data_IF_541079826683
#
_entry.id   IF_541079826683
#
_cell.length_a   1.000
_cell.length_b   1.000
_cell.length_c   1.000
_cell.angle_alpha   90.00
_cell.angle_beta   90.00
_cell.angle_gamma   90.00
#
_symmetry.space_group_name_H-M   'P 1'
#
loop_
_entity.id
_entity.type
_entity.pdbx_description
1 polymer ?
#
# COMPACT_ATOMS: atom_id res chain seq x y z
N UNK A 1 -0.42 -17.33 -25.65
CA UNK A 1 -1.34 -16.37 -24.75
C UNK A 1 -2.46 -16.82 -24.92
N UNK A 2 -3.05 -16.76 -23.69
CA UNK A 2 -4.68 -17.61 -23.60
C UNK A 2 -5.64 -16.63 -24.18
N UNK A 3 -6.69 -17.22 -24.62
CA UNK A 3 -7.47 -16.64 -25.36
C UNK A 3 -8.05 -15.49 -25.01
N UNK A 4 -9.01 -16.12 -23.73
CA UNK A 4 -9.66 -14.77 -23.06
C UNK A 4 -8.71 -13.67 -22.98
N UNK A 5 -7.50 -13.54 -22.87
CA UNK A 5 -6.59 -12.19 -22.61
C UNK A 5 -6.80 -11.65 -24.17
N UNK A 6 -6.40 -12.49 -24.91
CA UNK A 6 -6.07 -11.79 -26.20
C UNK A 6 -8.26 -10.85 -26.07
N UNK A 7 -9.23 -11.55 -26.17
CA UNK A 7 -10.32 -11.36 -26.32
C UNK A 7 -10.58 -10.42 -25.79
N UNK A 8 -10.02 -10.14 -24.72
CA UNK A 8 -9.83 -8.62 -23.68
C UNK A 8 -9.46 -7.46 -24.13
N UNK A 9 -8.25 -7.69 -24.85
CA UNK A 9 -7.47 -6.80 -25.50
C UNK A 9 -8.25 -6.22 -26.71
N UNK A 10 -8.90 -7.49 -27.70
CA UNK A 10 -9.47 -6.96 -28.67
C UNK A 10 -10.43 -5.87 -28.41
N UNK A 11 -11.83 -6.07 -27.36
CA UNK A 11 -12.82 -5.69 -26.90
C UNK A 11 -12.26 -4.21 -26.61
N UNK A 12 -11.08 -3.91 -25.81
CA UNK A 12 -10.41 -3.06 -25.82
C UNK A 12 -9.88 -1.74 -26.92
N UNK A 13 -10.06 -2.61 -27.79
CA UNK A 13 -8.89 -1.61 -29.48
C UNK A 13 -10.59 -1.57 -29.97
N UNK A 14 -11.31 -2.56 -30.34
CA UNK A 14 -12.83 -2.60 -30.82
C UNK A 14 -13.65 -1.22 -30.30
N UNK A 15 -13.55 -0.88 -29.05
CA UNK A 15 -13.96 0.16 -28.27
C UNK A 15 -14.01 1.85 -28.91
N UNK A 16 -12.43 1.59 -29.27
CA UNK A 16 -11.60 3.14 -30.12
C UNK A 16 -12.50 2.95 -31.62
N UNK A 17 -13.45 3.37 -31.94
CA UNK A 17 -14.25 3.35 -33.39
C UNK A 17 -13.40 4.84 -33.88
N UNK A 18 -13.95 5.20 -35.16
CA UNK A 18 -13.88 6.53 -36.13
C UNK A 18 -14.41 7.52 -35.63
N UNK A 19 -15.27 7.62 -34.70
CA UNK A 19 -15.75 8.75 -33.56
C UNK A 19 -14.81 9.14 -32.89
N UNK A 20 -13.92 8.03 -32.68
CA UNK A 20 -13.39 8.88 -30.98
C UNK A 20 -12.16 9.97 -31.38
N UNK A 21 -12.07 10.84 -30.58
CA UNK A 21 -10.99 11.50 -30.15
C UNK A 21 -10.02 10.90 -28.97
N UNK A 22 -9.05 10.20 -29.66
CA UNK A 22 -7.69 10.11 -28.46
C UNK A 22 -6.91 10.94 -27.92
N UNK A 23 -6.96 11.01 -26.98
CA UNK A 23 -6.41 12.17 -26.52
C UNK A 23 -4.91 11.40 -25.40
N UNK A 24 -3.97 11.65 -25.68
CA UNK A 24 -2.86 11.61 -24.27
C UNK A 24 -2.53 12.72 -24.19
N UNK A 25 -2.33 12.53 -22.12
CA UNK A 25 -1.66 13.49 -21.34
C UNK A 25 -0.26 13.30 -20.88
N UNK A 26 0.79 14.07 -21.04
CA UNK A 26 1.70 13.92 -19.95
C UNK A 26 1.52 14.90 -18.92
N UNK A 27 1.73 14.42 -17.89
CA UNK A 27 1.28 14.80 -16.61
C UNK A 27 2.84 15.41 -15.69
N UNK A 28 2.88 16.35 -15.72
CA UNK A 28 3.71 17.09 -14.57
C UNK A 28 3.58 17.95 -14.02
N UNK A 29 3.41 18.50 -12.96
CA UNK A 29 3.66 19.06 -11.13
C UNK A 29 2.45 20.61 -11.78
N UNK A 30 3.24 20.98 -12.92
CA UNK A 30 3.05 22.98 -13.01
C UNK A 30 2.23 22.65 -14.08
N UNK A 31 2.53 22.34 -15.41
CA UNK A 31 2.28 22.13 -16.83
C UNK A 31 1.91 20.75 -17.57
N UNK A 32 0.73 20.33 -18.11
CA UNK A 32 1.00 19.38 -18.76
C UNK A 32 0.63 19.44 -20.46
N UNK A 33 1.24 18.41 -20.68
CA UNK A 33 1.09 18.19 -22.00
C UNK A 33 0.19 17.59 -22.95
N UNK A 34 -0.94 17.50 -23.99
CA UNK A 34 -2.19 16.95 -24.48
C UNK A 34 -1.48 16.98 -25.92
N UNK A 35 -1.61 15.58 -26.70
CA UNK A 35 -1.63 15.21 -28.11
C UNK A 35 -3.17 14.31 -28.17
N UNK A 36 -3.52 14.78 -29.39
CA UNK A 36 -4.69 14.11 -30.31
C UNK A 36 -4.51 13.16 -31.50
N UNK A 37 -4.73 12.13 -31.20
CA UNK A 37 -4.58 11.43 -32.90
C UNK A 37 -6.49 10.93 -32.68
N UNK A 38 -6.32 10.11 -33.97
CA UNK A 38 -7.75 9.29 -34.70
C UNK A 38 -7.58 7.53 -34.43
N UNK A 39 -8.42 7.08 -33.98
CA UNK A 39 -8.25 5.30 -33.66
C UNK A 39 -7.55 5.03 -34.96
N UNK A 40 -7.51 5.65 -36.27
CA UNK A 40 -6.15 5.12 -36.77
C UNK A 40 -4.22 5.36 -36.48
N UNK A 41 -4.28 6.57 -35.19
CA UNK A 41 -3.60 7.09 -34.62
C UNK A 41 -2.88 7.89 -35.61
N UNK A 42 -3.37 8.53 -36.50
CA UNK A 42 -3.35 9.97 -37.18
C UNK A 42 -3.26 11.25 -36.71
N UNK A 43 -1.72 12.06 -36.19
CA UNK A 43 -2.18 13.38 -35.21
C UNK A 43 -3.55 13.90 -35.82
N UNK A 44 -3.96 14.70 -35.03
CA UNK A 44 -5.10 15.76 -35.10
C UNK A 44 -4.84 16.95 -34.21
N UNK A 45 -4.63 17.99 -34.92
CA UNK A 45 -4.21 19.54 -34.12
C UNK A 45 -2.58 19.60 -33.87
N UNK A 46 -2.87 20.86 -33.52
CA UNK A 46 -0.85 21.18 -32.89
C UNK A 46 -1.09 20.67 -31.23
N UNK A 47 -0.20 20.22 -30.36
CA UNK A 47 -0.15 19.82 -29.28
C UNK A 47 -0.60 21.43 -28.40
N UNK A 48 -1.26 20.95 -26.99
CA UNK A 48 -1.70 21.66 -26.43
C UNK A 48 -1.18 21.93 -25.33
N UNK A 49 -0.38 23.10 -24.25
CA UNK A 49 0.74 22.93 -23.14
C UNK A 49 -0.87 23.69 -22.24
N UNK A 50 -1.08 23.32 -21.07
CA UNK A 50 -1.77 23.81 -20.19
C UNK A 50 -1.69 23.17 -18.65
N UNK A 51 -2.15 24.74 -18.05
CA UNK A 51 -1.16 24.67 -16.53
C UNK A 51 -2.54 23.34 -15.38
N UNK A 52 -1.53 22.81 -14.50
CA UNK A 52 -2.35 21.93 -13.69
C UNK A 52 -3.14 23.10 -12.22
N UNK A 53 -4.36 23.47 -13.01
CA UNK A 53 -5.23 24.76 -12.45
C UNK A 53 -6.70 24.47 -13.18
N UNK A 54 -7.79 25.11 -13.39
CA UNK A 54 -9.25 25.11 -13.57
C UNK A 54 -9.46 25.65 -14.50
N UNK A 55 -8.25 26.54 -14.78
CA UNK A 55 -8.57 27.56 -16.19
C UNK A 55 -7.71 26.39 -17.36
N UNK A 56 -6.43 26.02 -17.01
CA UNK A 56 -5.82 25.46 -17.96
C UNK A 56 -6.59 23.68 -18.26
N UNK A 57 -7.52 22.90 -17.09
CA UNK A 57 -8.26 22.33 -17.51
C UNK A 57 -9.60 22.98 -18.13
N UNK A 58 -10.17 24.05 -17.75
CA UNK A 58 -11.03 24.44 -18.90
C UNK A 58 -10.76 25.14 -20.54
N UNK A 59 -9.24 25.25 -20.62
CA UNK A 59 -8.45 25.03 -22.08
C UNK A 59 -8.26 23.65 -22.75
N UNK A 60 -8.25 22.66 -21.81
CA UNK A 60 -7.99 21.34 -22.40
C UNK A 60 -9.58 21.13 -23.12
N UNK A 61 -10.32 21.00 -22.36
CA UNK A 61 -12.14 21.03 -22.66
C UNK A 61 -12.30 21.36 -24.04
N UNK A 62 -12.04 22.87 -24.40
CA UNK A 62 -12.12 23.71 -25.37
C UNK A 62 -11.58 23.33 -26.22
N UNK A 63 -10.36 22.86 -26.46
CA UNK A 63 -9.29 22.45 -26.86
C UNK A 63 -9.98 21.01 -27.61
N UNK A 64 -10.27 20.19 -26.82
CA UNK A 64 -11.07 19.17 -27.29
C UNK A 64 -12.30 19.15 -28.07
N UNK A 65 -13.06 20.24 -27.54
CA UNK A 65 -14.45 20.67 -28.27
C UNK A 65 -14.24 20.86 -29.45
N UNK A 66 -13.00 22.04 -29.80
CA UNK A 66 -12.49 22.30 -31.29
C UNK A 66 -12.21 21.25 -31.99
N UNK A 67 -11.54 20.18 -31.72
CA UNK A 67 -11.01 18.96 -32.46
C UNK A 67 -12.01 18.23 -32.71
N UNK A 68 -13.20 18.51 -31.73
CA UNK A 68 -14.46 17.26 -32.09
C UNK A 68 -14.74 17.90 -33.22
N UNK A 69 -15.04 19.06 -32.94
CA UNK A 69 -15.89 19.52 -34.16
C UNK A 69 -14.97 19.66 -35.52
N UNK A 70 -13.81 20.23 -35.45
CA UNK A 70 -13.53 20.29 -36.67
C UNK A 70 -13.13 18.69 -37.57
N UNK A 71 -12.92 17.50 -36.89
CA UNK A 71 -13.04 16.40 -37.44
C UNK A 71 -14.13 15.37 -37.14
N UNK A 72 -15.72 16.30 -37.14
CA UNK A 72 -16.78 15.44 -36.73
C UNK A 72 -16.90 14.50 -36.07
N UNK A 73 -16.08 13.97 -35.02
CA UNK A 73 -15.96 13.40 -34.07
C UNK A 73 -17.38 13.50 -33.32
N UNK A 74 -17.48 12.39 -31.78
CA UNK A 74 -18.24 12.24 -31.59
C UNK A 74 -18.39 12.28 -29.99
N UNK A 75 -17.14 11.15 -29.46
CA UNK A 75 -17.07 10.56 -28.07
C UNK A 75 -15.11 10.93 -28.40
N UNK A 76 -14.69 11.47 -27.28
CA UNK A 76 -13.24 11.62 -26.40
C UNK A 76 -13.01 10.68 -25.03
N UNK A 77 -11.43 9.74 -25.64
CA UNK A 77 -10.99 9.31 -24.32
C UNK A 77 -9.69 9.59 -24.09
N UNK A 78 -9.16 10.28 -22.68
CA UNK A 78 -8.17 11.21 -22.40
C UNK A 78 -7.42 9.68 -21.61
N UNK A 79 -6.32 9.61 -21.97
CA UNK A 79 -5.46 8.77 -21.67
C UNK A 79 -3.72 9.33 -20.86
N UNK A 80 -3.67 8.95 -19.42
CA UNK A 80 -2.55 9.64 -19.01
C UNK A 80 -1.78 8.49 -18.08
N UNK A 81 -0.89 8.97 -17.91
CA UNK A 81 0.30 7.99 -17.18
C UNK A 81 -0.10 8.37 -15.66
N UNK A 82 -0.36 7.66 -14.74
CA UNK A 82 -0.59 7.50 -13.48
C UNK A 82 0.78 7.47 -12.56
N UNK A 83 1.81 8.79 -12.82
CA UNK A 83 2.74 8.96 -12.45
C UNK A 83 2.71 9.75 -11.50
N UNK A 84 3.31 9.81 -10.10
CA UNK A 84 3.24 10.86 -9.11
C UNK A 84 1.46 10.80 -8.39
N UNK A 85 0.90 12.18 -7.75
CA UNK A 85 -0.60 12.33 -8.30
C UNK A 85 -0.67 13.43 -8.49
N UNK A 86 -0.07 14.00 -9.62
CA UNK A 86 -0.53 15.29 -10.41
C UNK A 86 -2.03 14.80 -10.92
N UNK A 87 -2.16 13.82 -11.66
CA UNK A 87 -2.83 13.05 -12.86
C UNK A 87 -4.55 13.08 -12.01
N UNK A 88 -4.57 12.92 -10.40
CA UNK A 88 -5.44 12.82 -9.91
C UNK A 88 -6.63 14.16 -10.09
N UNK A 89 -5.70 15.15 -10.09
CA UNK A 89 -7.22 16.25 -9.96
C UNK A 89 -7.71 16.29 -11.11
N UNK A 90 -6.88 16.00 -12.30
CA UNK A 90 -7.35 16.55 -13.98
C UNK A 90 -8.48 15.23 -13.92
N UNK A 91 -7.82 14.00 -13.44
CA UNK A 91 -8.94 13.09 -14.34
C UNK A 91 -10.35 12.81 -13.51
N UNK A 92 -10.17 13.36 -11.38
CA UNK A 92 -11.73 13.42 -11.54
C UNK A 92 -12.74 14.87 -11.97
N UNK A 93 -11.65 15.72 -12.41
CA UNK A 93 -12.49 16.85 -13.02
C UNK A 93 -13.03 16.28 -14.81
N UNK A 94 -12.18 15.68 -15.77
CA UNK A 94 -12.62 15.37 -17.00
C UNK A 94 -13.83 14.45 -16.66
N UNK A 95 -13.93 12.89 -15.47
CA UNK A 95 -14.75 12.51 -15.56
C UNK A 95 -16.18 13.30 -14.95
N UNK A 96 -16.07 14.13 -14.11
CA UNK A 96 -17.13 15.31 -13.92
C UNK A 96 -17.62 15.71 -15.39
N UNK A 97 -16.80 15.73 -16.05
CA UNK A 97 -17.49 16.58 -17.59
C UNK A 97 -17.57 15.33 -18.66
N UNK A 98 -17.80 14.08 -18.19
CA UNK A 98 -18.29 13.08 -18.80
C UNK A 98 -17.48 12.34 -20.20
N UNK A 99 -15.83 12.67 -19.35
CA UNK A 99 -14.99 12.29 -20.46
C UNK A 99 -14.98 10.89 -20.21
N UNK A 100 -14.53 10.11 -20.76
CA UNK A 100 -13.69 8.75 -20.55
C UNK A 100 -12.57 8.79 -20.25
N UNK A 101 -11.75 8.75 -18.82
CA UNK A 101 -10.80 8.73 -18.12
C UNK A 101 -9.90 7.02 -17.83
N UNK A 102 -9.11 7.45 -19.08
CA UNK A 102 -7.35 6.19 -18.60
C UNK A 102 -6.52 6.06 -18.33
N UNK A 103 -6.16 4.93 -17.88
CA UNK A 103 -4.39 4.81 -17.58
C UNK A 103 -3.75 4.03 -18.09
N UNK A 104 -2.55 4.56 -18.38
CA UNK A 104 -1.41 3.30 -19.26
C UNK A 104 -0.65 3.11 -18.01
N UNK A 105 0.27 1.67 -18.54
CA UNK A 105 1.16 1.50 -17.76
C UNK A 105 2.60 1.88 -17.98
N UNK A 106 2.94 2.54 -17.01
CA UNK A 106 4.33 3.55 -17.13
C UNK A 106 5.07 2.66 -18.13
N UNK A 107 5.81 1.44 -17.35
CA UNK A 107 6.60 0.63 -18.08
C UNK A 107 6.87 0.24 -19.41
N UNK A 108 5.25 0.38 -19.73
CA UNK A 108 5.01 0.49 -21.47
C UNK A 108 5.50 1.58 -22.06
N UNK A 109 5.06 2.72 -21.68
CA UNK A 109 5.05 3.94 -21.81
C UNK A 109 6.27 3.93 -22.16
N UNK A 110 7.60 3.69 -20.95
CA UNK A 110 8.76 4.18 -21.12
C UNK A 110 9.34 2.98 -22.62
N UNK A 111 9.04 1.89 -22.77
CA UNK A 111 9.21 1.08 -24.06
C UNK A 111 9.08 1.31 -25.18
N UNK A 112 7.49 2.07 -25.38
CA UNK A 112 7.05 2.24 -26.45
C UNK A 112 7.73 4.12 -26.91
N UNK A 113 8.47 4.10 -26.51
CA UNK A 113 9.04 6.15 -26.71
C UNK A 113 9.61 5.77 -27.69
N UNK A 114 10.64 5.23 -28.00
CA UNK A 114 10.71 4.62 -29.91
C UNK A 114 10.76 4.30 -31.20
N UNK A 115 9.30 3.75 -30.55
CA UNK A 115 8.44 2.97 -31.71
C UNK A 115 8.02 4.07 -32.96
N UNK A 116 7.93 5.34 -32.62
CA UNK A 116 7.59 6.23 -33.74
C UNK A 116 8.45 6.76 -34.68
N UNK A 117 9.83 7.13 -33.81
CA UNK A 117 10.97 7.68 -34.54
C UNK A 117 12.41 7.15 -34.23
N UNK A 118 12.50 6.15 -33.95
CA UNK A 118 13.66 5.40 -33.39
C UNK A 118 14.52 6.62 -32.80
N UNK A 119 14.50 7.73 -32.13
CA UNK A 119 15.27 8.48 -31.50
C UNK A 119 14.90 8.41 -29.79
N UNK A 120 16.11 8.42 -29.08
CA UNK A 120 16.62 8.46 -27.78
C UNK A 120 15.74 10.12 -27.10
N UNK A 121 15.47 10.42 -27.94
CA UNK A 121 15.26 12.68 -27.97
C UNK A 121 14.10 12.45 -26.99
N UNK A 122 13.58 13.07 -25.92
CA UNK A 122 12.70 12.81 -24.77
C UNK A 122 12.30 14.58 -25.28
N UNK A 123 10.76 14.60 -25.19
CA UNK A 123 9.91 15.72 -25.43
C UNK A 123 8.95 14.88 -24.41
N UNK A 124 7.80 15.80 -23.46
CA UNK A 124 6.24 16.03 -23.24
C UNK A 124 5.34 15.72 -24.51
N UNK A 125 6.02 16.88 -25.41
CA UNK A 125 4.88 16.34 -26.56
C UNK A 125 5.18 15.07 -27.41
N UNK A 126 6.25 14.17 -26.89
CA UNK A 126 6.61 12.90 -27.24
C UNK A 126 5.79 11.98 -26.91
N UNK A 127 6.27 12.14 -25.39
CA UNK A 127 5.32 11.34 -24.30
C UNK A 127 3.77 11.34 -24.43
N UNK A 128 2.98 12.20 -24.31
CA UNK A 128 1.62 12.53 -24.75
C UNK A 128 1.49 11.87 -26.33
N UNK A 129 2.12 11.78 -27.03
CA UNK A 129 1.90 11.32 -28.30
C UNK A 129 1.89 9.50 -28.16
N UNK A 130 2.80 9.29 -27.40
CA UNK A 130 3.03 7.89 -27.01
C UNK A 130 1.83 7.60 -25.83
N UNK A 131 1.41 8.17 -25.33
CA UNK A 131 0.17 7.46 -24.49
C UNK A 131 -0.83 7.63 -25.31
N UNK A 132 -1.52 8.09 -25.83
CA UNK A 132 -2.73 8.66 -27.28
C UNK A 132 -2.52 7.20 -27.75
N UNK A 133 -1.23 6.81 -28.13
CA UNK A 133 -1.33 5.24 -29.48
C UNK A 133 -1.11 4.52 -28.26
N UNK A 134 -0.59 4.24 -27.67
CA UNK A 134 -1.12 2.75 -26.09
C UNK A 134 -2.33 2.93 -25.82
N UNK A 135 -3.20 3.91 -25.79
CA UNK A 135 -4.54 3.81 -25.63
C UNK A 135 -5.24 3.73 -26.85
N UNK A 136 -5.16 4.35 -28.29
CA UNK A 136 -5.31 3.44 -29.29
C UNK A 136 -5.27 1.94 -29.51
N UNK A 137 -4.08 1.66 -29.20
CA UNK A 137 -3.94 0.10 -29.37
C UNK A 137 -5.02 -0.76 -28.14
N UNK A 138 -5.40 0.23 -27.41
CA UNK A 138 -6.38 -1.11 -25.98
C UNK A 138 -5.22 -1.06 -24.87
N UNK A 139 -3.56 -0.45 -24.87
CA UNK A 139 -3.21 -0.88 -23.91
C UNK A 139 -3.74 0.61 -22.80
N UNK A 140 -4.28 0.02 -22.52
CA UNK A 140 -4.82 1.07 -21.03
C UNK A 140 -5.76 0.01 -20.40
N UNK A 141 -6.42 0.89 -19.21
CA UNK A 141 -7.22 0.54 -18.22
C UNK A 141 -7.68 1.84 -17.79
N UNK A 142 -9.62 1.63 -17.58
CA UNK A 142 -10.79 2.27 -17.48
C UNK A 142 -9.76 2.83 -15.54
N UNK A 143 -9.91 4.17 -15.17
CA UNK A 143 -9.97 4.94 -13.85
C UNK A 143 -10.99 3.87 -12.98
N UNK A 144 -10.58 3.08 -12.31
CA UNK A 144 -11.68 2.85 -11.57
C UNK A 144 -12.48 3.74 -10.33
N UNK A 145 -13.88 4.20 -10.86
CA UNK A 145 -14.00 4.90 -10.17
C UNK A 145 -14.50 4.05 -8.38
N UNK A 146 -13.78 4.72 -7.21
CA UNK A 146 -13.95 3.92 -6.14
C UNK A 146 -15.02 5.09 -5.27
N UNK A 147 -15.76 3.90 -4.49
CA UNK A 147 -16.90 5.01 -3.68
C UNK A 147 -15.50 5.56 -2.10
N UNK A 148 -16.53 6.53 -1.68
CA UNK A 148 -15.60 7.47 -0.75
C UNK A 148 -14.78 6.51 0.25
N UNK A 149 -16.09 5.71 0.59
CA UNK A 149 -15.62 4.97 1.78
C UNK A 149 -13.60 4.60 1.38
N UNK A 150 -13.43 3.96 0.51
CA UNK A 150 -12.32 3.11 -0.01
C UNK A 150 -11.49 4.25 -0.32
N UNK A 151 -11.40 5.26 -1.00
CA UNK A 151 -10.67 6.03 -1.05
C UNK A 151 -10.41 6.71 0.12
N UNK A 152 -11.28 6.84 1.28
CA UNK A 152 -10.64 7.77 2.67
C UNK A 152 -9.89 6.46 3.37
N UNK A 153 -9.93 5.02 3.03
CA UNK A 153 -9.33 3.87 3.62
C UNK A 153 -7.67 4.26 2.71
N UNK A 154 -7.63 4.44 1.18
CA UNK A 154 -6.42 4.64 0.78
C UNK A 154 -5.59 5.97 1.03
N UNK A 155 -6.36 6.76 1.85
CA UNK A 155 -5.57 7.94 1.65
C UNK A 155 -4.86 7.39 3.58
N UNK A 156 -6.34 7.40 4.34
CA UNK A 156 -5.86 6.53 5.84
C UNK A 156 -4.38 6.23 5.96
N UNK A 157 -4.66 4.40 5.20
CA UNK A 157 -3.71 3.43 5.63
C UNK A 157 -2.50 4.13 4.68
N UNK A 158 -2.06 5.32 4.22
CA UNK A 158 -0.97 5.87 3.33
C UNK A 158 -0.26 6.60 4.35
N UNK A 159 -1.22 7.80 4.95
CA UNK A 159 -0.69 8.34 6.50
C UNK A 159 -0.32 7.56 7.21
N UNK A 160 -1.16 6.27 7.65
CA UNK A 160 -0.60 5.48 8.48
C UNK A 160 1.01 4.79 8.23
N UNK A 161 1.37 4.20 7.44
CA UNK A 161 2.51 4.02 6.56
C UNK A 161 3.26 5.01 7.34
N UNK A 162 3.59 5.93 7.14
CA UNK A 162 4.24 7.42 7.39
C UNK A 162 4.38 7.49 8.98
N UNK A 163 3.32 7.52 9.61
CA UNK A 163 3.15 7.50 11.38
C UNK A 163 4.29 5.87 11.44
N UNK A 164 3.63 5.18 11.21
CA UNK A 164 4.22 3.67 11.81
C UNK A 164 5.96 4.09 11.28
N UNK A 165 6.51 4.58 10.11
CA UNK A 165 8.12 4.56 9.85
C UNK A 165 8.72 5.89 10.79
N UNK A 166 7.69 6.83 10.95
CA UNK A 166 8.16 8.12 12.22
C UNK A 166 8.53 7.28 13.62
N UNK A 167 7.56 6.78 14.12
CA UNK A 167 7.50 5.86 15.18
C UNK A 167 8.59 5.12 15.40
N UNK A 168 9.29 3.88 14.35
CA UNK A 168 9.83 2.92 14.49
C UNK A 168 11.26 3.53 14.39
N UNK A 169 11.24 4.76 13.65
CA UNK A 169 12.48 5.85 13.86
C UNK A 169 12.92 6.26 15.14
N UNK A 170 11.75 7.14 15.60
CA UNK A 170 11.86 7.11 17.18
C UNK A 170 12.41 6.15 18.05
N UNK A 171 11.89 4.84 17.92
CA UNK A 171 12.06 3.53 18.80
C UNK A 171 13.47 3.40 18.89
N UNK A 172 14.06 3.85 17.12
CA UNK A 172 15.20 3.19 17.36
C UNK A 172 16.14 4.04 17.74
N UNK A 173 15.73 5.20 17.94
CA UNK A 173 17.03 6.61 18.36
C UNK A 173 17.37 6.67 19.68
N UNK A 174 15.48 6.34 20.28
CA UNK A 174 15.52 5.54 22.09
C UNK A 174 16.69 4.44 22.57
N UNK A 175 16.31 3.83 21.04
CA UNK A 175 17.38 2.40 21.51
C UNK A 175 19.01 2.46 21.15
N UNK A 176 19.40 3.16 20.50
CA UNK A 176 20.59 3.80 20.34
C UNK A 176 20.89 4.66 21.57
N UNK A 177 20.06 5.76 21.97
CA UNK A 177 20.53 6.71 23.29
C UNK A 177 20.74 5.43 24.33
N UNK A 178 19.37 4.43 24.93
CA UNK A 178 20.18 3.94 26.04
C UNK A 178 20.89 3.08 25.69
N UNK A 179 21.69 2.42 24.77
CA UNK A 179 22.85 1.76 24.70
C UNK A 179 23.34 2.42 24.92
N UNK A 180 24.52 4.22 24.75
CA UNK A 180 24.82 4.95 25.25
C UNK A 180 24.98 5.60 26.64
N UNK A 181 23.85 6.01 27.26
CA UNK A 181 23.77 5.97 28.39
C UNK A 181 23.55 5.22 29.94
N UNK A 182 22.28 4.34 28.66
CA UNK A 182 22.11 3.38 30.27
C UNK A 182 21.81 1.97 29.69
N UNK A 183 23.09 0.92 28.99
CA UNK A 183 23.14 0.08 28.28
C UNK A 183 22.28 -1.30 29.40
N UNK A 184 22.54 -1.04 30.74
CA UNK A 184 21.88 -2.51 31.44
C UNK A 184 20.43 -2.20 31.48
N UNK A 185 19.93 -0.89 30.90
CA UNK A 185 18.11 -1.30 31.01
C UNK A 185 17.61 -2.39 30.35
N UNK A 186 18.14 -2.52 29.38
CA UNK A 186 17.70 -3.93 28.62
C UNK A 186 17.89 -5.24 29.86
N UNK A 187 18.63 -5.02 30.58
CA UNK A 187 18.37 -5.94 31.50
C UNK A 187 17.42 -6.24 32.27
N UNK A 188 16.55 -5.36 32.57
CA UNK A 188 15.39 -4.73 32.87
C UNK A 188 13.87 -5.26 32.21
N UNK A 189 14.34 -4.50 31.00
CA UNK A 189 13.40 -4.43 29.82
C UNK A 189 13.81 -4.36 28.53
N UNK A 190 13.40 -5.83 27.92
CA UNK A 190 13.80 -6.44 27.09
C UNK A 190 13.57 -5.86 25.89
N UNK A 191 12.33 -5.03 25.87
CA UNK A 191 11.79 -4.14 25.10
C UNK A 191 11.66 -2.93 25.64
N UNK A 192 12.90 -1.90 25.03
CA UNK A 192 12.42 -0.60 25.17
C UNK A 192 11.73 0.13 25.07
N UNK A 193 10.67 -0.16 23.78
CA UNK A 193 9.47 0.34 23.38
C UNK A 193 8.32 -0.04 24.75
N UNK A 194 8.76 -0.72 25.30
CA UNK A 194 7.39 -1.31 26.58
C UNK A 194 7.30 0.15 27.21
N UNK A 195 5.79 0.18 27.74
CA UNK A 195 5.29 1.00 28.16
C UNK A 195 6.30 1.61 29.94
N UNK A 196 6.50 0.52 30.52
CA UNK A 196 7.42 0.36 32.21
C UNK A 196 9.03 1.30 31.38
N UNK A 197 9.73 1.09 30.28
CA UNK A 197 10.72 1.42 29.59
C UNK A 197 10.59 2.63 29.65
N UNK A 198 9.53 3.09 28.88
CA UNK A 198 9.31 4.81 28.48
C UNK A 198 8.94 5.31 29.29
N UNK A 199 8.50 4.98 30.32
CA UNK A 199 7.89 5.71 31.52
C UNK A 199 9.30 5.72 32.45
N UNK A 200 10.14 4.59 33.24
CA UNK A 200 11.58 4.60 33.27
C UNK A 200 12.21 5.72 32.55
N UNK A 201 12.56 5.75 31.76
CA UNK A 201 13.08 6.99 30.93
C UNK A 201 13.04 8.36 30.90
N UNK A 202 11.51 8.48 31.05
CA UNK A 202 10.81 9.63 31.28
C UNK A 202 11.25 10.40 32.43
N UNK A 203 11.05 9.81 33.78
CA UNK A 203 11.52 10.13 35.01
C UNK A 203 12.75 10.06 35.60
N UNK A 204 13.42 8.97 34.91
CA UNK A 204 14.16 8.83 35.66
C UNK A 204 15.87 8.48 34.14
N UNK A 205 15.77 9.42 33.81
CA UNK A 205 16.53 9.14 32.49
C UNK A 205 18.32 8.70 32.38
N UNK A 206 18.28 9.11 33.72
CA UNK A 206 20.24 8.29 34.00
C UNK A 206 19.93 8.02 34.92
N UNK A 207 21.56 6.51 34.86
CA UNK A 207 21.94 6.01 35.83
C UNK A 207 22.37 6.84 36.86
N UNK A 208 22.68 7.83 37.05
CA UNK A 208 23.40 8.89 38.24
C UNK A 208 21.96 9.18 38.81
N UNK A 209 20.81 9.67 38.39
CA UNK A 209 19.31 10.45 39.23
C UNK A 209 18.81 8.95 40.02
N UNK A 210 18.63 7.79 39.04
CA UNK A 210 18.04 6.57 39.73
C UNK A 210 19.17 5.78 40.73
N UNK A 211 20.36 6.11 41.14
CA UNK A 211 21.74 5.29 41.75
C UNK A 211 21.29 5.65 43.15
N UNK A 212 20.51 7.30 43.45
CA UNK A 212 20.46 8.10 44.50
C UNK A 212 18.95 7.62 45.03
N UNK A 213 17.99 6.86 44.46
CA UNK A 213 17.26 7.14 44.70
C UNK A 213 16.59 5.35 45.75
N UNK A 214 15.19 5.26 46.36
CA UNK A 214 15.11 3.75 47.26
C UNK A 214 14.08 3.26 46.00
N UNK A 215 13.67 1.74 45.91
CA UNK A 215 13.16 0.95 45.35
C UNK A 215 11.87 1.73 45.68
N UNK A 216 11.15 2.27 46.12
CA UNK A 216 9.82 2.94 47.02
C UNK A 216 9.38 3.56 45.74
N UNK A 217 10.50 4.72 45.83
CA UNK A 217 10.57 5.86 44.87
C UNK A 217 10.43 5.36 43.12
N UNK A 218 10.94 4.80 43.18
CA UNK A 218 10.57 4.61 41.77
C UNK A 218 9.77 3.50 41.34
N UNK A 219 8.84 3.09 42.10
CA UNK A 219 7.35 1.98 42.21
C UNK A 219 6.48 3.21 42.47
N UNK A 220 6.61 4.42 43.15
CA UNK A 220 5.48 5.16 43.28
C UNK A 220 5.27 6.32 41.94
N UNK A 221 6.77 6.79 41.50
CA UNK A 221 7.16 7.06 39.96
C UNK A 221 6.33 6.34 39.04
N UNK A 222 6.60 4.74 38.61
CA UNK A 222 5.87 4.06 38.03
C UNK A 222 4.57 4.58 38.22
N UNK A 223 3.82 4.36 39.20
CA UNK A 223 2.46 4.41 39.58
C UNK A 223 1.51 5.37 39.86
N UNK A 224 2.35 6.68 39.46
CA UNK A 224 2.01 7.99 38.77
C UNK A 224 1.57 7.64 37.22
N UNK A 225 2.28 6.85 36.07
CA UNK A 225 2.14 7.00 34.92
C UNK A 225 1.58 5.62 34.29
N UNK A 226 1.60 4.84 35.22
CA UNK A 226 0.80 3.65 34.86
C UNK A 226 -0.03 3.01 35.82
N UNK A 227 -1.08 2.37 35.05
CA UNK A 227 -2.11 1.26 36.31
C UNK A 227 -2.24 0.20 36.56
N UNK A 228 -0.85 -0.75 35.55
CA UNK A 228 -0.19 -1.47 35.52
C UNK A 228 1.73 -1.32 35.67
N UNK A 229 2.18 -1.58 36.42
CA UNK A 229 3.43 -0.74 37.19
C UNK A 229 4.53 -2.54 37.32
N UNK A 230 5.66 -2.62 36.92
CA UNK A 230 6.31 -2.99 37.27
C UNK A 230 6.71 -3.58 38.88
N UNK A 231 7.23 -4.35 39.72
CA UNK A 231 7.44 -4.34 41.01
C UNK A 231 8.43 -4.03 41.63
N UNK A 232 8.62 -4.13 42.77
CA UNK A 232 9.67 -4.09 43.20
C UNK A 232 10.86 -4.76 43.24
N UNK A 233 10.76 -5.92 42.88
CA UNK A 233 11.86 -6.77 42.05
C UNK A 233 12.32 -6.15 40.83
N UNK A 234 11.73 -5.54 39.85
CA UNK A 234 12.59 -4.56 38.97
C UNK A 234 12.92 -3.55 39.35
N UNK A 235 12.33 -2.77 40.31
CA UNK A 235 13.19 -1.50 40.67
C UNK A 235 14.82 -1.59 41.61
N UNK A 236 14.73 -2.68 42.40
CA UNK A 236 15.83 -3.09 42.97
C UNK A 236 16.87 -3.32 41.90
N UNK A 237 16.33 -4.51 40.96
CA UNK A 237 17.39 -4.72 39.64
C UNK A 237 17.68 -3.49 38.96
N UNK A 238 16.54 -2.64 39.26
CA UNK A 238 17.25 -1.13 38.24
C UNK A 238 18.21 -0.04 38.66
N UNK A 239 18.43 -0.45 40.24
CA UNK A 239 18.97 0.72 41.01
C UNK A 239 20.23 -0.48 41.04
N UNK A 240 20.35 -1.42 40.81
CA UNK A 240 21.46 -2.29 41.05
C UNK A 240 22.34 -2.19 40.12
N UNK A 241 21.99 -2.09 38.83
CA UNK A 241 22.37 -2.01 37.29
C UNK A 241 22.78 -0.50 37.30
N UNK A 242 22.16 0.17 37.94
CA UNK A 242 22.36 2.26 37.41
C UNK A 242 23.84 2.07 38.77
N UNK A 243 24.03 1.86 39.76
CA UNK A 243 25.20 1.59 40.19
C UNK A 243 26.18 1.80 39.76
N UNK A 244 26.09 0.42 38.95
CA UNK A 244 27.17 -0.32 38.27
C UNK A 244 27.51 0.36 36.92
N UNK A 245 26.82 0.98 36.54
CA UNK A 245 26.55 1.78 34.71
C UNK A 245 27.93 1.89 34.00
N UNK A 246 27.81 1.64 32.62
CA UNK A 246 29.10 1.64 32.19
C UNK A 246 28.71 2.51 31.22
N UNK A 247 27.23 3.33 30.98
CA UNK A 247 27.04 4.83 30.31
C UNK A 247 28.20 5.73 30.21
N UNK A 248 27.63 6.94 29.19
CA UNK A 248 28.11 7.43 29.45
C UNK A 248 28.20 8.53 30.50
N UNK A 249 29.69 9.41 31.21
CA UNK A 249 29.05 9.90 31.96
C UNK A 249 29.63 11.56 31.67
N UNK A 250 29.77 11.94 30.52
CA UNK A 250 29.84 13.46 29.41
C UNK A 250 28.81 13.41 28.92
N UNK A 251 28.40 15.02 28.84
CA UNK A 251 27.84 15.98 28.23
C UNK A 251 26.28 15.40 28.45
N UNK A 252 25.80 14.53 29.51
CA UNK A 252 24.82 14.12 30.09
C UNK A 252 23.46 15.55 30.03
N UNK A 253 23.47 16.67 30.39
CA UNK A 253 22.64 17.10 30.21
C UNK A 253 22.21 17.39 28.29
N UNK A 254 22.89 17.74 27.67
CA UNK A 254 22.77 17.38 25.74
C UNK A 254 21.97 15.78 25.76
N UNK A 255 22.25 14.65 26.21
CA UNK A 255 21.76 13.80 26.33
C UNK A 255 20.20 13.66 26.58
N UNK A 256 19.96 14.11 27.97
CA UNK A 256 18.91 14.38 28.79
C UNK A 256 18.05 15.34 27.60
N UNK A 257 18.12 16.59 27.21
CA UNK A 257 17.68 17.03 26.22
C UNK A 257 17.51 16.08 24.35
N UNK A 258 17.95 15.77 24.20
CA UNK A 258 17.98 14.56 23.39
C UNK A 258 16.91 13.53 23.37
N UNK A 259 16.91 13.46 24.82
CA UNK A 259 15.79 11.98 24.82
C UNK A 259 14.43 12.65 25.21
N UNK A 260 14.46 13.99 25.64
CA UNK A 260 13.16 14.44 25.95
C UNK A 260 12.46 14.91 24.27
N UNK A 261 13.73 15.51 23.46
CA UNK A 261 12.78 15.17 22.26
C UNK A 261 12.23 13.71 21.43
N UNK A 262 13.05 12.83 21.65
CA UNK A 262 12.85 11.25 21.15
C UNK A 262 11.82 10.81 21.57
N UNK A 263 11.32 11.22 23.26
CA UNK A 263 9.91 10.74 23.74
C UNK A 263 8.79 11.64 23.43
N UNK A 264 9.41 12.91 22.78
CA UNK A 264 7.90 14.17 22.74
C UNK A 264 8.02 13.09 21.13
N UNK A 265 8.65 12.83 20.22
CA UNK A 265 8.72 12.58 18.96
C UNK A 265 7.63 11.25 19.03
N UNK A 266 8.17 10.39 19.96
CA UNK A 266 7.09 9.14 19.86
C UNK A 266 6.24 9.06 20.72
N UNK A 267 5.63 9.97 21.41
CA UNK A 267 4.56 10.43 22.05
C UNK A 267 3.27 10.72 20.78
N UNK A 268 3.70 12.31 20.25
CA UNK A 268 3.19 11.89 18.89
C UNK A 268 3.22 11.59 17.94
N UNK A 269 3.59 10.36 17.74
CA UNK A 269 3.56 9.62 16.62
C UNK A 269 2.61 8.53 17.15
N UNK A 270 2.74 8.16 18.35
CA UNK A 270 1.87 6.80 18.84
C UNK A 270 0.75 7.54 18.71
N UNK A 271 0.31 8.83 19.41
CA UNK A 271 -1.61 9.40 19.55
C UNK A 271 -1.92 9.40 18.37
N UNK A 272 -0.81 9.81 16.94
CA UNK A 272 -1.67 9.73 15.56
C UNK A 272 -1.99 8.64 15.04
N UNK A 273 -1.45 7.82 15.22
CA UNK A 273 -1.17 5.93 15.10
C UNK A 273 -2.58 6.10 15.85
N UNK A 274 -2.80 5.92 16.77
CA UNK A 274 -4.09 5.59 17.40
C UNK A 274 -5.29 6.48 17.03
N UNK A 275 -5.49 7.76 16.89
CA UNK A 275 -5.96 8.50 15.71
C UNK A 275 -6.95 7.96 14.83
N UNK A 276 -5.22 7.53 13.84
CA UNK A 276 -5.55 7.15 12.13
C UNK A 276 -6.72 5.67 12.40
N UNK A 277 -5.93 4.80 13.50
CA UNK A 277 -6.34 3.57 13.30
C UNK A 277 -8.07 3.32 13.71
N UNK A 278 -8.43 4.36 14.40
CA UNK A 278 -9.61 4.38 14.90
C UNK A 278 -10.61 5.37 13.78
N UNK A 279 -10.07 5.80 13.26
CA UNK A 279 -10.71 6.81 11.80
C UNK A 279 -10.59 5.32 10.79
N UNK A 280 -9.62 4.63 10.56
CA UNK A 280 -9.44 3.49 9.73
C UNK A 280 -10.57 2.43 10.06
N UNK A 281 -10.70 2.12 12.14
CA UNK A 281 -12.31 1.15 11.91
C UNK A 281 -13.59 2.10 11.77
N UNK A 282 -13.61 3.09 12.17
CA UNK A 282 -15.19 4.17 11.50
C UNK A 282 -15.13 3.64 10.25
N UNK A 283 -14.33 3.99 9.31
CA UNK A 283 -14.68 3.61 8.24
C UNK A 283 -14.66 2.36 7.14
N UNK A 284 -14.24 1.14 7.65
CA UNK A 284 -14.40 0.09 7.94
C UNK A 284 -15.89 -0.48 8.06
N UNK A 285 -16.50 -0.42 9.03
CA UNK A 285 -17.82 -0.58 9.46
C UNK A 285 -18.84 0.16 8.64
N UNK A 286 -18.58 1.32 7.83
CA UNK A 286 -19.48 2.00 6.37
C UNK A 286 -19.53 0.72 5.16
N UNK A 287 -18.38 -0.28 5.56
CA UNK A 287 -18.47 -1.22 4.45
C UNK A 287 -19.09 -2.71 4.48
N UNK A 288 -20.49 -2.55 3.71
CA UNK A 288 -21.33 -3.89 3.91
C UNK A 288 -20.92 -5.68 3.84
N UNK A 289 -19.82 -5.41 3.21
CA UNK A 289 -19.00 -7.26 3.11
C UNK A 289 -18.12 -7.32 4.46
N UNK A 290 -17.51 -6.17 5.08
CA UNK A 290 -16.55 -6.13 6.37
C UNK A 290 -16.55 -7.05 7.31
N UNK A 291 -17.96 -7.07 8.09
CA UNK A 291 -18.35 -8.05 9.31
C UNK A 291 -17.68 -9.13 8.94
N UNK A 292 -18.28 -10.10 7.44
CA UNK A 292 -18.15 -10.91 6.81
C UNK A 292 -16.57 -11.38 7.03
N UNK A 293 -15.78 -10.50 6.48
CA UNK A 293 -14.47 -10.68 6.32
C UNK A 293 -13.43 -10.64 8.06
N UNK A 294 -13.94 -9.96 8.38
CA UNK A 294 -13.15 -9.54 9.92
C UNK A 294 -13.65 -10.82 10.75
N UNK A 295 -15.07 -11.74 10.29
CA UNK A 295 -15.22 -12.68 11.18
C UNK A 295 -14.37 -13.94 11.06
N UNK A 296 -13.45 -13.63 9.86
CA UNK A 296 -12.46 -14.94 9.46
C UNK A 296 -11.54 -14.67 10.96
N UNK A 297 -11.19 -15.60 11.65
CA UNK A 297 -9.91 -15.13 12.44
C UNK A 297 -8.99 -15.28 12.29
N UNK A 298 -8.06 -14.76 12.34
CA UNK A 298 -6.75 -14.13 11.61
C UNK A 298 -6.49 -13.07 10.27
N UNK A 299 -7.82 -12.74 10.73
CA UNK A 299 -7.65 -10.81 9.22
C UNK A 299 -8.17 -9.95 10.91
N UNK A 300 -6.89 -9.15 10.25
CA UNK A 300 -7.15 -8.00 11.47
C UNK A 300 -7.70 -6.48 10.02
N UNK A 301 -8.57 -5.57 10.97
CA UNK A 301 -8.92 -4.34 10.57
C UNK A 301 -7.73 -3.56 9.11
N UNK A 302 -6.51 -3.61 10.26
CA UNK A 302 -5.63 -3.08 9.44
C UNK A 302 -5.35 -3.69 7.88
N UNK A 303 -4.81 -4.99 8.22
CA UNK A 303 -4.97 -5.56 7.35
C UNK A 303 -6.07 -5.47 5.91
N UNK A 304 -6.98 -5.56 6.38
CA UNK A 304 -8.18 -5.41 5.46
C UNK A 304 -8.42 -4.12 4.66
N UNK A 305 -8.52 -3.00 5.95
CA UNK A 305 -8.16 -1.72 5.29
C UNK A 305 -7.09 -1.10 4.60
N UNK A 306 -6.01 -2.23 4.51
CA UNK A 306 -4.79 -1.86 3.30
C UNK A 306 -5.11 -2.79 2.20
N UNK A 307 -5.81 -3.74 2.20
CA UNK A 307 -6.49 -3.98 1.16
C UNK A 307 -7.54 -3.78 0.71
N UNK A 308 -8.39 -3.14 0.87
CA UNK A 308 -9.29 -2.07 0.54
C UNK A 308 -9.16 -1.00 0.27
N UNK A 309 -7.78 -0.17 0.35
CA UNK A 309 -7.52 1.02 0.34
C UNK A 309 -6.70 0.89 -0.95
N UNK A 310 -5.93 -0.22 -1.56
CA UNK A 310 -5.33 -0.78 -2.07
C UNK A 310 -5.74 -1.10 -3.63
N UNK A 311 -7.29 -1.73 -3.43
CA UNK A 311 -7.60 -2.45 -4.32
C UNK A 311 -9.11 -1.82 -4.45
N UNK A 312 -9.70 -1.20 -3.70
CA UNK A 312 -10.59 -0.65 -3.95
C UNK A 312 -12.10 -1.57 -3.28
N UNK A 313 -12.97 -1.69 -4.12
CA UNK A 313 -14.18 -2.25 -3.77
C UNK A 313 -13.91 -3.85 -4.62
N UNK A 314 -13.94 -5.29 -3.78
CA UNK A 314 -13.74 -6.28 -4.19
C UNK A 314 -14.82 -7.07 -5.19
N UNK A 315 -15.89 -6.64 -4.63
CA UNK A 315 -16.80 -7.20 -5.82
C UNK A 315 -16.96 -6.73 -6.78
N UNK A 316 -16.06 -5.60 -7.52
CA UNK A 316 -15.96 -5.45 -8.52
C UNK A 316 -14.61 -6.22 -9.51
N UNK A 317 -13.95 -7.31 -8.61
CA UNK A 317 -13.03 -8.04 -9.13
C UNK A 317 -13.71 -9.46 -9.72
N UNK A 318 -13.78 -9.90 -10.96
CA UNK A 318 -14.49 -10.97 -11.45
C UNK A 318 -14.13 -12.12 -10.64
N UNK A 319 -12.99 -12.45 -10.30
CA UNK A 319 -12.44 -13.14 -9.44
C UNK A 319 -11.45 -13.37 -8.96
N UNK A 320 -11.04 -14.30 -7.77
CA UNK A 320 -9.57 -13.94 -6.69
C UNK A 320 -8.46 -13.96 -7.64
N UNK A 321 -8.56 -14.21 -8.84
CA UNK A 321 -7.43 -14.55 -9.53
C UNK A 321 -6.93 -13.06 -10.16
N UNK A 322 -8.01 -12.11 -10.62
CA UNK A 322 -7.95 -10.74 -10.63
C UNK A 322 -7.01 -9.74 -9.48
N UNK A 323 -7.99 -9.92 -8.70
CA UNK A 323 -6.70 -9.63 -7.52
C UNK A 323 -5.36 -9.60 -7.17
N UNK A 324 -4.89 -10.98 -6.93
CA UNK A 324 -3.76 -11.09 -7.45
C UNK A 324 -3.22 -10.70 -8.89
N UNK A 325 -3.20 -10.59 -9.75
CA UNK A 325 -2.93 -9.70 -10.92
C UNK A 325 -2.57 -8.31 -10.54
N UNK A 326 -3.88 -8.42 -9.77
CA UNK A 326 -3.46 -6.02 -9.59
C UNK A 326 -2.82 -5.99 -8.26
N UNK A 327 -2.46 -7.17 -7.48
CA UNK A 327 -1.33 -6.88 -6.85
C UNK A 327 -0.17 -7.64 -7.08
N UNK A 328 0.22 -8.03 -8.05
CA UNK A 328 1.75 -8.48 -8.86
C UNK A 328 2.01 -9.88 -8.32
N UNK A 329 1.10 -10.84 -8.08
CA UNK A 329 1.25 -12.29 -7.56
C UNK A 329 0.57 -13.32 -8.27
N UNK A 330 0.34 -12.27 -9.67
CA UNK A 330 0.13 -13.94 -10.55
C UNK A 330 1.93 -14.47 -11.13
N UNK A 331 2.26 -15.62 -12.20
CA UNK A 331 3.03 -16.39 -12.23
C UNK A 331 2.97 -15.67 -13.45
N UNK A 332 5.00 -15.49 -13.44
CA UNK A 332 5.36 -15.18 -15.18
C UNK A 332 6.54 -16.16 -15.25
N UNK A 333 5.97 -16.62 -16.36
CA UNK A 333 7.49 -17.06 -17.11
C UNK A 333 8.05 -16.68 -18.53
N UNK A 334 9.01 -16.89 -18.57
CA UNK A 334 10.23 -16.49 -19.52
C UNK A 334 10.53 -18.18 -20.23
N UNK A 335 10.14 -18.00 -21.42
CA UNK A 335 10.46 -19.38 -22.52
C UNK A 335 11.01 -18.91 -23.92
N UNK A 336 11.72 -18.97 -24.18
CA UNK A 336 12.49 -18.97 -25.84
C UNK A 336 12.65 -20.03 -26.31
N UNK A 337 12.46 -20.82 -27.45
CA UNK A 337 12.58 -22.18 -28.07
C UNK A 337 12.53 -23.66 -27.07
N UNK A 338 13.80 -24.04 -27.05
CA UNK A 338 14.13 -24.80 -25.94
C UNK A 338 14.68 -24.49 -24.81
N UNK A 339 14.63 -23.40 -24.38
CA UNK A 339 14.99 -22.49 -22.76
C UNK A 339 13.66 -22.17 -22.29
N UNK A 340 13.87 -23.05 -21.20
CA UNK A 340 12.57 -22.93 -20.27
C UNK A 340 13.05 -22.09 -18.71
N UNK A 341 12.98 -20.71 -18.73
CA UNK A 341 13.39 -20.02 -17.82
C UNK A 341 12.45 -20.32 -16.65
N UNK A 342 12.90 -20.33 -14.99
CA UNK A 342 12.35 -19.97 -13.80
C UNK A 342 10.79 -19.53 -13.96
N UNK A 343 9.32 -19.95 -13.27
CA UNK A 343 8.82 -19.47 -13.04
C UNK A 343 8.55 -18.82 -12.04
N UNK A 344 8.54 -17.28 -12.09
CA UNK A 344 8.54 -16.24 -10.73
C UNK A 344 7.48 -15.66 -10.72
N UNK A 345 7.40 -15.05 -9.50
CA UNK A 345 6.21 -13.49 -9.32
C UNK A 345 6.37 -12.51 -10.00
N UNK A 346 5.19 -12.04 -11.01
CA UNK A 346 5.85 -11.09 -11.34
C UNK A 346 6.24 -9.62 -11.04
N UNK A 347 5.73 -9.79 -10.04
CA UNK A 347 5.65 -8.17 -8.77
C UNK A 347 5.30 -6.76 -9.72
N UNK A 348 5.09 -7.22 -10.91
CA UNK A 348 3.80 -5.87 -11.88
C UNK A 348 2.87 -5.94 -11.01
N UNK A 349 2.49 -4.80 -10.69
CA UNK A 349 1.76 -4.39 -9.77
C UNK A 349 1.49 -3.77 -8.48
N UNK A 350 0.44 -3.46 -7.98
CA UNK A 350 0.56 -2.65 -6.74
C UNK A 350 0.93 -2.86 -5.39
N UNK A 351 2.56 -2.97 -5.07
CA UNK A 351 3.27 -3.49 -4.01
C UNK A 351 2.53 -3.23 -2.33
N UNK A 352 1.88 -2.37 -2.37
CA UNK A 352 1.50 -2.00 -1.03
C UNK A 352 0.38 -3.01 -0.64
N UNK A 353 -0.96 -3.56 -1.90
CA UNK A 353 -1.16 -4.75 -1.64
C UNK A 353 -1.11 -5.43 -1.22
N UNK A 354 -0.27 -5.84 -2.28
CA UNK A 354 1.08 -7.44 -2.31
C UNK A 354 1.59 -7.32 -0.87
N UNK A 355 2.11 -6.62 0.20
CA UNK A 355 1.88 -6.51 1.47
C UNK A 355 1.35 -6.69 2.42
N UNK A 356 -0.26 -5.93 2.20
CA UNK A 356 -1.35 -6.30 2.70
C UNK A 356 -1.61 -7.90 2.85
N UNK A 357 -1.94 -7.99 1.48
CA UNK A 357 -2.29 -10.13 1.24
C UNK A 357 -1.55 -10.75 2.01
N UNK A 358 -0.17 -10.38 2.16
CA UNK A 358 1.01 -11.33 2.71
C UNK A 358 0.93 -11.23 3.98
N UNK A 359 0.83 -10.10 4.49
CA UNK A 359 0.73 -10.08 6.02
C UNK A 359 -0.45 -10.66 6.68
N UNK A 360 -1.16 -10.28 5.98
CA UNK A 360 -2.88 -11.38 6.28
C UNK A 360 -2.76 -12.61 6.46
N UNK A 361 -2.10 -12.91 5.01
CA UNK A 361 -2.11 -14.46 5.04
C UNK A 361 -0.66 -15.19 6.05
N UNK A 362 -0.31 -14.29 6.23
CA UNK A 362 1.12 -14.64 7.42
C UNK A 362 0.32 -14.89 8.98
N UNK A 363 -0.69 -13.53 9.10
CA UNK A 363 -1.52 -13.53 10.65
C UNK A 363 -2.35 -15.03 10.39
N UNK A 364 -3.25 -15.52 8.78
CA UNK A 364 -4.05 -16.50 8.52
C UNK A 364 -3.33 -17.99 9.40
N UNK A 365 -2.22 -17.86 8.58
CA UNK A 365 -0.92 -19.44 9.14
C UNK A 365 -0.62 -19.73 10.61
N UNK A 366 -0.69 -18.50 11.34
CA UNK A 366 -0.65 -18.68 12.63
C UNK A 366 -1.83 -18.94 13.41
N UNK A 367 -3.06 -18.43 13.22
CA UNK A 367 -4.15 -17.74 14.04
C UNK A 367 -5.61 -18.61 13.57
N UNK A 368 -5.49 -19.00 12.43
CA UNK A 368 -6.99 -19.99 11.60
C UNK A 368 -6.40 -21.16 11.15
N UNK A 369 -7.57 -22.35 12.02
CA UNK A 369 -7.21 -23.49 11.84
C UNK A 369 -6.99 -23.94 10.65
N UNK A 370 -7.71 -23.57 9.42
CA UNK A 370 -8.17 -24.30 8.21
C UNK A 370 -6.39 -23.51 7.19
N UNK A 371 -5.92 -22.70 7.39
CA UNK A 371 -4.94 -22.13 6.64
C UNK A 371 -4.12 -22.05 7.45
N UNK A 372 -3.96 -22.87 8.91
CA UNK A 372 -2.27 -23.59 9.24
C UNK A 372 -2.45 -24.90 8.90
N UNK A 373 -4.21 -25.78 8.71
CA UNK A 373 -3.51 -26.72 8.04
C UNK A 373 -3.07 -27.18 6.65
N UNK A 374 -3.70 -26.36 5.87
CA UNK A 374 -3.26 -26.00 4.42
C UNK A 374 -2.07 -25.87 4.36
N UNK A 375 -1.12 -24.65 5.36
CA UNK A 375 0.18 -24.60 5.18
C UNK A 375 0.87 -25.94 5.46
N UNK A 376 0.47 -26.56 7.25
CA UNK A 376 1.10 -27.65 7.59
C UNK A 376 1.41 -29.09 5.92
N UNK A 377 -0.01 -29.03 5.33
CA UNK A 377 0.54 -29.83 4.16
C UNK A 377 0.98 -29.96 3.10
N UNK A 378 0.79 -28.22 2.90
CA UNK A 378 1.88 -27.83 1.55
C UNK A 378 3.50 -28.08 1.92
N UNK A 379 3.94 -28.05 3.59
CA UNK A 379 5.03 -28.13 3.96
C UNK A 379 5.51 -29.56 4.04
N UNK A 380 4.86 -29.65 4.90
CA UNK A 380 4.93 -31.50 5.67
C UNK A 380 5.15 -32.71 4.10
N UNK A 381 3.73 -32.47 3.69
CA UNK A 381 3.19 -33.44 2.80
C UNK A 381 4.05 -33.41 1.32
N UNK A 382 3.40 -32.28 1.03
CA UNK A 382 3.65 -31.64 -0.29
C UNK A 382 5.13 -31.27 -0.73
N UNK A 383 5.93 -31.38 0.66
CA UNK A 383 7.24 -30.65 0.73
C UNK A 383 7.42 -29.60 -0.04
N UNK A 384 6.81 -28.25 -0.33
CA UNK A 384 6.88 -26.87 -0.71
C UNK A 384 7.47 -25.81 0.46
N UNK A 385 8.27 -25.22 0.22
CA UNK A 385 9.13 -24.68 1.11
C UNK A 385 8.09 -23.19 1.93
N UNK A 386 8.63 -23.21 2.68
CA UNK A 386 7.72 -22.31 3.78
C UNK A 386 7.32 -20.97 2.98
N UNK A 387 7.76 -20.29 3.06
CA UNK A 387 7.71 -18.94 1.90
C UNK A 387 7.13 -19.09 0.70
N UNK A 388 7.25 -20.20 -0.19
CA UNK A 388 6.27 -20.36 -1.41
C UNK A 388 4.68 -21.21 -0.71
N UNK A 389 4.73 -21.81 0.23
CA UNK A 389 3.21 -22.23 0.81
C UNK A 389 2.57 -20.64 1.28
N UNK A 390 3.40 -19.62 1.70
CA UNK A 390 2.49 -18.59 2.13
C UNK A 390 1.87 -17.65 0.56
N UNK A 391 2.90 -17.80 -0.32
CA UNK A 391 2.72 -16.69 -1.79
C UNK A 391 1.21 -17.79 -1.87
N UNK A 392 1.53 -19.27 -2.27
CA UNK A 392 0.27 -20.19 -2.66
C UNK A 392 -0.57 -19.88 -1.83
N UNK A 393 -0.86 -19.88 -0.51
CA UNK A 393 -2.44 -19.27 0.53
C UNK A 393 -2.49 -17.81 0.27
N UNK A 394 -1.69 -16.57 -0.12
CA UNK A 394 -2.37 -15.34 -0.91
C UNK A 394 -3.30 -15.97 -1.88
N UNK A 395 -3.66 -16.74 -3.03
CA UNK A 395 -4.19 -17.18 -3.89
C UNK A 395 -5.41 -17.61 -3.41
N UNK A 396 -5.02 -18.47 -2.38
CA UNK A 396 -6.82 -19.11 -1.72
C UNK A 396 -7.38 -17.45 -1.05
N UNK A 397 -6.22 -17.19 0.02
CA UNK A 397 -6.96 -15.63 0.75
C UNK A 397 -8.01 -14.75 -0.40
N UNK A 398 -7.04 -14.66 -1.55
CA UNK A 398 -7.60 -13.70 -2.27
C UNK A 398 -8.91 -13.94 -3.39
N UNK A 399 -9.08 -14.96 -3.44
CA UNK A 399 -10.38 -15.83 -3.82
C UNK A 399 -11.71 -15.81 -2.37
N UNK A 400 -10.75 -16.03 -1.19
CA UNK A 400 -12.11 -16.21 -0.44
C UNK A 400 -12.53 -14.61 0.09
N UNK A 401 -11.36 -13.78 -0.38
CA UNK A 401 -12.30 -11.65 -0.22
C UNK A 401 -12.93 -11.74 -1.36
N UNK A 402 -12.62 -11.77 -2.31
CA UNK A 402 -13.72 -11.44 -3.65
C UNK A 402 -14.53 -12.01 -3.54
N UNK A 403 -15.28 -13.35 -2.69
CA UNK A 403 -15.99 -14.39 -2.82
C UNK A 403 -17.18 -14.05 -1.76
N UNK A 404 -16.69 -13.41 -0.60
CA UNK A 404 -17.87 -12.66 0.76
C UNK A 404 -18.16 -11.30 -0.39
N UNK A 405 -17.36 -10.32 -0.77
CA UNK A 405 -17.33 -9.54 -1.44
C UNK A 405 -18.55 -9.58 -2.06
N UNK A 406 -18.47 -10.42 -3.47
CA UNK A 406 -19.30 -10.69 -3.99
C UNK A 406 -20.86 -11.07 -4.29
N UNK A 407 -20.56 -11.95 -3.25
CA UNK A 407 -21.87 -12.76 -2.58
C UNK A 407 -22.61 -12.62 -1.54
N UNK A 408 -22.01 -11.48 -0.54
CA UNK A 408 -22.30 -11.07 0.77
C UNK A 408 -22.42 -12.48 1.66
N UNK A 409 -21.88 -14.25 1.50
CA UNK A 409 -21.66 -14.82 2.52
C UNK A 409 -20.67 -15.23 3.58
N UNK A 410 -21.48 -15.49 4.45
CA UNK A 410 -20.38 -15.42 5.37
C UNK A 410 -19.19 -16.82 4.86
N UNK A 411 -17.52 -16.66 5.54
CA UNK A 411 -16.67 -17.61 5.64
C UNK A 411 -17.48 -19.14 5.86
N UNK A 412 -16.95 -19.67 4.75
CA UNK A 412 -17.18 -21.11 4.88
C UNK A 412 -15.74 -22.04 5.17
N UNK A 413 -15.66 -22.73 6.51
CA UNK A 413 -13.93 -22.84 6.56
C UNK A 413 -13.90 -23.98 5.58
N UNK A 414 -14.64 -25.37 5.15
CA UNK A 414 -14.65 -26.33 4.77
C UNK A 414 -14.26 -25.86 3.16
N UNK A 415 -14.47 -25.20 2.61
CA UNK A 415 -14.25 -24.33 1.22
C UNK A 415 -12.89 -24.28 1.32
N UNK A 416 -12.23 -23.64 2.05
CA UNK A 416 -10.81 -23.63 2.46
C UNK A 416 -9.86 -24.83 2.48
N UNK A 417 -10.35 -25.76 3.60
CA UNK A 417 -9.52 -26.96 4.07
C UNK A 417 -10.57 -28.08 4.78
N UNK A 418 -11.16 -28.49 4.05
CA UNK A 418 -11.96 -30.03 4.75
C UNK A 418 -10.98 -30.42 5.54
N UNK A 419 -10.98 -30.00 7.12
CA UNK A 419 -10.37 -30.56 8.54
C UNK A 419 -10.55 -32.00 8.61
N UNK A 420 -11.64 -32.70 8.12
CA UNK A 420 -12.06 -34.47 8.10
C UNK A 420 -10.50 -34.97 7.53
N UNK A 421 -9.80 -34.33 6.11
CA UNK A 421 -8.76 -34.96 5.52
C UNK A 421 -7.59 -35.10 6.53
N UNK A 422 -7.44 -34.02 7.73
CA UNK A 422 -6.85 -33.77 8.90
C UNK A 422 -6.48 -35.42 9.64
N UNK A 423 -7.53 -36.01 9.76
CA UNK A 423 -7.55 -36.99 10.72
C UNK A 423 -7.41 -38.33 10.06
N UNK A 424 -6.97 -38.41 8.96
CA UNK A 424 -7.07 -39.57 8.08
C UNK A 424 -5.45 -39.52 7.92
#
# INVERSE_FOLDING_TARGET
MNFKMQNKQNQLIERITDQHLVVGVDIAQHVHVARAVNYRGIVIGKPLSFENNEEGFTKLLNWIKELKHMKNLDTTIVGMEPTGHYWMNLSKWLVKQNIDVVTVNPHHVKRNKENRDNTQSKSDKKDALVIADMVKNGYYAFVRSTSESFEKLRVLMANRDVIVKRLVSSINQINRWVDVVFPELRQVFKDVSCKGAIATLRLFPTPAELSSLQPQDIVTGWKSCMKRHSGHKKARSLLTLAKRSIGTKQALDAYKLHLEQLLEEYDLASSQLERVTQEVTNVLEQIPFVKQILAIKGISEISLAGILGEAGDLSGFAHGNALLRHAGLHLAEASSGKWKGQIVLSKRGRSRLRRYLFLATMSLVMNNPEFKALHSNNVKVKKIKKMKSIMKLCGKLARVLVGIARNGSAYNPEMVFPLEQLAA
#
